data_IF_413532109381
#
_entry.id   IF_413532109381
#
_cell.length_a   1.000
_cell.length_b   1.000
_cell.length_c   1.000
_cell.angle_alpha   90.00
_cell.angle_beta   90.00
_cell.angle_gamma   90.00
#
_symmetry.space_group_name_H-M   'P 1'
#
loop_
_entity.id
_entity.type
_entity.pdbx_description
1 polymer ?
#
# COMPACT_ATOMS: atom_id res chain seq x y z
N UNK A 1 -2.71 24.23 2.99
CA UNK A 1 -2.45 22.99 2.63
C UNK A 1 -2.94 22.00 3.14
N UNK A 2 -4.20 21.40 2.40
CA UNK A 2 -5.06 20.26 2.58
C UNK A 2 -4.08 18.21 2.11
N UNK A 3 -4.53 17.36 3.17
CA UNK A 3 -4.01 16.42 2.56
C UNK A 3 -5.29 15.65 2.38
N UNK A 4 -5.35 14.46 1.55
CA UNK A 4 -6.20 13.40 1.30
C UNK A 4 -5.46 12.48 2.31
N UNK A 5 -6.73 11.75 2.38
CA UNK A 5 -6.35 10.26 3.10
C UNK A 5 -7.51 9.33 2.68
N UNK A 6 -6.91 8.08 2.30
CA UNK A 6 -7.38 6.73 1.81
C UNK A 6 -6.84 5.69 2.62
N UNK A 7 -7.89 4.26 2.43
CA UNK A 7 -7.99 3.33 3.09
C UNK A 7 -7.63 2.44 1.84
N UNK A 8 -6.92 1.62 1.95
CA UNK A 8 -6.65 0.09 0.95
C UNK A 8 -6.74 -0.95 1.60
N UNK A 9 -7.46 -1.83 1.11
CA UNK A 9 -7.17 -3.51 1.57
C UNK A 9 -5.73 -3.70 0.69
N UNK A 10 -4.99 -4.53 1.31
CA UNK A 10 -3.93 -5.14 1.77
C UNK A 10 -3.69 -6.60 1.26
N UNK A 11 -3.66 -7.41 0.48
CA UNK A 11 -3.32 -9.26 0.69
C UNK A 11 -2.20 -9.69 1.05
N UNK A 12 -2.31 -10.17 2.40
CA UNK A 12 -1.08 -10.83 3.37
C UNK A 12 -0.27 -11.46 2.56
N UNK A 13 -0.71 -12.45 1.42
CA UNK A 13 0.26 -13.49 0.28
C UNK A 13 1.04 -12.76 -0.46
N UNK A 14 0.52 -11.23 -0.44
CA UNK A 14 1.58 -10.47 -1.21
C UNK A 14 2.29 -9.40 -0.30
N UNK A 15 3.37 -8.94 -1.03
CA UNK A 15 4.16 -7.50 -0.75
C UNK A 15 3.45 -6.47 -0.86
N UNK A 16 3.89 -5.50 0.22
CA UNK A 16 3.15 -4.25 0.65
C UNK A 16 3.77 -3.35 -0.68
N UNK A 17 2.59 -2.52 -1.33
CA UNK A 17 3.04 -1.94 -2.46
C UNK A 17 4.48 -0.84 -2.40
N UNK A 18 5.25 -0.84 -3.12
CA UNK A 18 6.01 0.58 -2.98
C UNK A 18 5.42 1.73 -3.65
N UNK A 19 4.76 1.50 -5.02
CA UNK A 19 4.01 2.48 -5.43
C UNK A 19 2.35 2.04 -5.54
N UNK A 20 1.75 3.53 -6.40
CA UNK A 20 0.65 3.15 -6.01
C UNK A 20 0.01 3.83 -7.54
N UNK A 21 -0.91 3.78 -8.31
CA UNK A 21 -1.67 4.02 -9.27
C UNK A 21 -2.71 4.92 -8.92
N UNK A 22 -3.13 6.24 -9.11
CA UNK A 22 -4.18 7.03 -9.20
C UNK A 22 -4.25 7.62 -10.51
N UNK A 23 -5.72 8.03 -10.83
CA UNK A 23 -6.37 9.19 -11.66
C UNK A 23 -6.84 10.06 -10.74
N UNK A 24 -5.85 11.34 -10.79
CA UNK A 24 -5.69 12.60 -10.47
C UNK A 24 -6.81 13.53 -11.52
N UNK A 25 -7.58 14.06 -11.31
CA UNK A 25 -8.12 15.27 -11.60
C UNK A 25 -7.62 16.22 -12.75
N UNK A 26 -7.42 16.54 -13.43
CA UNK A 26 -7.08 17.96 -13.96
C UNK A 26 -6.92 19.14 -13.46
N UNK A 27 -6.66 19.76 -13.11
CA UNK A 27 -6.75 21.33 -13.02
C UNK A 27 -7.18 22.17 -13.62
N UNK A 28 -7.03 22.14 -15.12
CA UNK A 28 -7.88 22.94 -16.48
C UNK A 28 -7.82 21.54 -17.36
N UNK A 29 -9.19 22.05 -17.81
CA UNK A 29 -10.53 21.16 -18.86
C UNK A 29 -10.62 19.42 -17.99
N UNK A 30 -11.19 18.96 -19.05
CA UNK A 30 -12.17 17.40 -18.44
C UNK A 30 -10.81 16.16 -18.55
N UNK A 31 -11.77 15.78 -17.02
CA UNK A 31 -10.84 14.07 -16.97
C UNK A 31 -9.98 13.88 -16.58
N UNK A 32 -8.82 12.83 -16.47
CA UNK A 32 -7.73 12.67 -15.45
C UNK A 32 -6.51 12.91 -16.15
N UNK A 33 -5.38 12.93 -14.96
CA UNK A 33 -4.39 12.46 -15.54
C UNK A 33 -4.28 11.23 -14.96
N UNK A 34 -2.76 9.94 -15.04
CA UNK A 34 -2.73 9.02 -14.08
C UNK A 34 -1.03 9.29 -14.07
N UNK A 35 -1.39 9.95 -12.85
CA UNK A 35 -0.34 9.57 -11.29
C UNK A 35 0.51 8.16 -10.65
N UNK A 36 1.55 7.59 -11.07
CA UNK A 36 2.46 6.80 -10.67
C UNK A 36 3.02 7.52 -9.24
N UNK A 37 2.34 7.40 -7.66
CA UNK A 37 3.39 7.53 -6.41
C UNK A 37 3.82 6.43 -5.79
N UNK A 38 5.21 6.98 -5.12
CA UNK A 38 5.94 5.93 -4.39
C UNK A 38 5.09 6.12 -2.94
N UNK A 39 5.31 5.01 -2.49
CA UNK A 39 4.74 4.90 -1.19
C UNK A 39 5.71 4.78 -0.10
N UNK A 40 5.83 5.12 1.29
CA UNK A 40 6.44 5.55 2.03
C UNK A 40 5.85 4.78 3.26
N UNK A 41 6.64 4.06 4.05
CA UNK A 41 6.01 3.77 5.25
C UNK A 41 6.83 3.77 6.24
N UNK A 42 6.34 4.51 7.39
CA UNK A 42 7.17 4.98 8.75
C UNK A 42 6.84 3.48 9.38
N UNK A 43 5.94 2.39 9.28
CA UNK A 43 6.09 1.37 9.90
C UNK A 43 5.12 0.22 8.89
N UNK A 44 5.85 -0.75 9.19
CA UNK A 44 5.19 -1.95 8.49
C UNK A 44 4.54 -3.40 9.04
N UNK A 45 3.25 -3.64 8.96
CA UNK A 45 3.25 -4.67 9.75
C UNK A 45 4.52 -6.44 9.63
N UNK A 46 4.73 -6.87 10.85
CA UNK A 46 5.24 -8.11 10.64
C UNK A 46 4.10 -8.91 10.01
N UNK A 47 4.57 -9.71 8.71
CA UNK A 47 4.29 -10.98 7.76
C UNK A 47 5.14 -12.14 7.66
N UNK A 48 4.24 -13.28 7.96
CA UNK A 48 4.65 -14.31 7.65
C UNK A 48 4.64 -14.60 6.30
N UNK A 49 5.74 -15.03 5.48
CA UNK A 49 4.94 -15.87 4.06
C UNK A 49 4.69 -17.29 3.99
N UNK A 50 4.92 -17.98 5.46
CA UNK A 50 4.65 -19.51 5.06
C UNK A 50 2.87 -19.43 5.65
N UNK A 51 2.44 -18.60 6.59
CA UNK A 51 0.97 -18.51 7.08
C UNK A 51 0.10 -17.95 6.12
N UNK A 52 1.34 -16.89 5.79
CA UNK A 52 0.17 -15.55 4.38
C UNK A 52 -0.65 -14.63 5.56
N UNK A 53 -0.25 -14.43 6.54
CA UNK A 53 -0.85 -14.02 7.65
C UNK A 53 -0.11 -11.76 8.04
N UNK A 54 -0.38 -11.73 8.61
CA UNK A 54 -0.10 -10.47 9.13
C UNK A 54 -0.04 -10.65 10.74
N UNK A 55 1.35 -10.02 11.29
CA UNK A 55 0.99 -10.60 12.73
C UNK A 55 2.17 -11.57 13.47
N UNK A 56 3.02 -11.64 12.75
CA UNK A 56 4.30 -12.11 12.91
C UNK A 56 4.93 -12.48 11.78
N UNK A 57 6.43 -12.44 11.84
CA UNK A 57 7.38 -12.68 11.17
C UNK A 57 7.64 -13.77 10.61
N UNK A 58 8.86 -14.75 9.39
CA UNK A 58 8.82 -15.83 9.11
C UNK A 58 9.57 -16.94 10.63
N UNK A 59 10.62 -15.53 11.35
CA UNK A 59 11.82 -15.87 12.13
C UNK A 59 10.66 -16.20 13.60
N UNK A 60 9.43 -15.63 13.89
CA UNK A 60 8.92 -15.83 15.15
C UNK A 60 7.50 -17.01 14.99
N UNK A 61 7.68 -17.31 13.59
CA UNK A 61 6.31 -18.02 13.10
C UNK A 61 6.11 -19.75 14.16
N UNK A 62 5.46 -19.81 14.52
CA UNK A 62 4.99 -20.70 15.39
C UNK A 62 4.69 -21.81 14.83
N UNK A 63 5.48 -22.93 14.35
CA UNK A 63 5.47 -24.14 13.60
C UNK A 63 4.82 -25.30 14.12
#
# INVERSE_FOLDING_TARGET
MGFARALIEVDADRNLKEEVVMAVPRLEGEGHTIETMKVEYEWKPPRCSDCLVFGHNNSECPK
#
